data_IF_990172350028
#
_entry.id   IF_990172350028
#
_cell.length_a   1.000
_cell.length_b   1.000
_cell.length_c   1.000
_cell.angle_alpha   90.00
_cell.angle_beta   90.00
_cell.angle_gamma   90.00
#
_symmetry.space_group_name_H-M   'P 1'
#
loop_
_entity.id
_entity.type
_entity.pdbx_description
1 polymer ?
#
# COMPACT_ATOMS: atom_id res chain seq x y z
N UNK A 1 -18.59 27.42 -6.69
CA UNK A 1 -18.83 27.57 -8.25
C UNK A 1 -19.93 26.57 -8.42
N UNK A 2 -20.13 25.38 -7.97
CA UNK A 2 -20.87 24.58 -7.93
C UNK A 2 -22.15 25.01 -7.43
N UNK A 3 -22.39 25.63 -6.47
CA UNK A 3 -24.11 26.09 -5.86
C UNK A 3 -23.87 27.32 -6.53
N UNK A 4 -23.00 28.18 -7.43
CA UNK A 4 -23.58 29.14 -8.41
C UNK A 4 -23.83 28.71 -9.40
N UNK A 5 -23.21 27.59 -10.15
CA UNK A 5 -23.86 26.88 -11.14
C UNK A 5 -25.78 26.55 -11.26
N UNK A 6 -25.55 25.94 -10.10
CA UNK A 6 -26.87 25.72 -9.96
C UNK A 6 -28.01 26.49 -9.75
N UNK A 7 -27.25 28.00 -9.09
CA UNK A 7 -27.91 28.94 -8.69
C UNK A 7 -28.91 29.78 -10.29
N UNK A 8 -27.34 29.46 -11.04
CA UNK A 8 -27.51 30.03 -12.63
C UNK A 8 -28.69 28.26 -13.62
N UNK A 9 -29.53 27.88 -12.59
CA UNK A 9 -30.12 26.99 -13.40
C UNK A 9 -29.49 25.49 -14.37
N UNK A 10 -28.23 25.62 -13.59
CA UNK A 10 -27.51 24.59 -14.52
C UNK A 10 -27.56 23.42 -13.97
N UNK A 11 -27.89 22.13 -14.62
CA UNK A 11 -27.93 20.30 -14.36
C UNK A 11 -26.47 20.39 -14.00
N UNK A 12 -26.28 19.29 -13.27
CA UNK A 12 -24.88 18.89 -13.13
C UNK A 12 -24.76 17.24 -12.33
N UNK A 13 -23.85 17.07 -13.29
CA UNK A 13 -24.01 15.20 -12.63
C UNK A 13 -22.32 15.33 -11.51
N UNK A 14 -22.11 15.28 -10.82
CA UNK A 14 -21.65 14.84 -9.87
C UNK A 14 -20.85 13.51 -9.41
N UNK A 15 -19.65 13.11 -10.64
CA UNK A 15 -19.06 11.87 -9.78
C UNK A 15 -18.23 11.60 -8.65
N UNK A 16 -18.36 11.27 -7.46
CA UNK A 16 -16.86 11.26 -6.42
C UNK A 16 -16.95 10.45 -5.82
N UNK A 17 -16.11 9.50 -5.09
CA UNK A 17 -16.26 9.01 -4.03
C UNK A 17 -16.64 9.26 -2.55
N UNK A 18 -16.31 10.82 -2.45
CA UNK A 18 -16.21 11.60 -1.30
C UNK A 18 -17.30 11.61 -0.50
N UNK A 19 -17.80 11.12 0.56
CA UNK A 19 -19.22 11.20 0.93
C UNK A 19 -19.55 12.48 1.40
N UNK A 20 -18.66 12.78 1.92
CA UNK A 20 -18.63 14.45 2.97
C UNK A 20 -19.54 15.37 1.49
N UNK A 21 -18.92 15.44 0.37
CA UNK A 21 -18.77 16.05 -0.58
C UNK A 21 -20.48 15.91 -1.46
N UNK A 22 -20.41 14.30 -1.54
CA UNK A 22 -21.99 13.94 -2.25
C UNK A 22 -22.98 14.56 -1.11
N UNK A 23 -23.02 14.22 -0.21
CA UNK A 23 -24.00 14.63 1.26
C UNK A 23 -24.25 15.95 1.16
N UNK A 24 -23.32 16.99 0.55
CA UNK A 24 -23.55 18.73 0.81
C UNK A 24 -24.13 19.09 -0.15
N UNK A 25 -23.47 18.48 -1.62
CA UNK A 25 -23.96 19.35 -2.89
C UNK A 25 -24.85 18.71 -3.66
N UNK A 26 -24.72 17.67 -3.60
CA UNK A 26 -26.45 16.69 -4.79
C UNK A 26 -27.79 17.06 -3.71
N UNK A 27 -28.53 17.02 -4.67
CA UNK A 27 -30.31 16.55 -3.56
C UNK A 27 -30.50 15.21 -4.33
N UNK A 28 -30.66 14.50 -5.33
CA UNK A 28 -30.51 13.32 -4.84
C UNK A 28 -28.82 12.30 -5.38
N UNK A 29 -28.94 11.14 -4.60
CA UNK A 29 -27.29 10.19 -4.86
C UNK A 29 -27.74 9.16 -5.59
N UNK A 30 -27.20 8.60 -6.89
CA UNK A 30 -27.42 7.62 -7.23
C UNK A 30 -26.30 6.29 -6.87
N UNK A 31 -26.78 5.05 -6.38
CA UNK A 31 -25.73 4.50 -6.25
C UNK A 31 -25.47 2.85 -7.04
N UNK A 32 -23.98 3.12 -7.27
CA UNK A 32 -23.68 1.91 -7.81
C UNK A 32 -22.68 0.88 -7.57
N UNK A 33 -22.52 -0.46 -7.83
CA UNK A 33 -21.51 -1.29 -7.33
C UNK A 33 -21.65 -2.18 -8.22
N UNK A 34 -20.22 -2.56 -8.49
CA UNK A 34 -19.94 -3.44 -9.89
C UNK A 34 -20.49 -3.33 -11.16
N UNK A 35 -20.89 -2.03 -11.56
CA UNK A 35 -21.43 -1.98 -12.90
C UNK A 35 -23.45 -1.75 -12.66
N UNK A 36 -23.58 -2.37 -11.78
CA UNK A 36 -25.33 -2.31 -11.31
C UNK A 36 -25.72 -0.80 -10.63
N UNK A 37 -26.85 -0.96 -11.02
CA UNK A 37 -27.30 0.07 -10.07
C UNK A 37 -28.38 -0.63 -9.16
N UNK A 38 -28.01 0.13 -8.06
CA UNK A 38 -28.48 -0.26 -6.85
C UNK A 38 -29.60 0.88 -6.30
N UNK A 39 -29.63 1.78 -6.28
CA UNK A 39 -30.87 2.54 -6.26
C UNK A 39 -30.99 4.02 -6.11
N UNK A 40 -31.72 5.07 -6.08
CA UNK A 40 -31.59 6.30 -5.69
C UNK A 40 -32.66 7.01 -4.85
N UNK A 41 -31.58 7.88 -3.52
CA UNK A 41 -32.58 8.64 -2.87
C UNK A 41 -32.07 10.10 -2.86
N UNK A 42 -33.25 10.39 -1.95
CA UNK A 42 -33.31 11.83 -1.45
C UNK A 42 -31.61 11.98 -1.08
N UNK A 43 -30.53 13.17 -1.08
CA UNK A 43 -29.23 13.28 -0.09
C UNK A 43 -29.59 13.43 1.19
N UNK A 44 -30.74 14.49 1.41
CA UNK A 44 -31.47 14.25 2.89
C UNK A 44 -32.01 13.18 3.65
N UNK A 45 -32.06 12.09 2.96
CA UNK A 45 -32.25 10.63 3.73
C UNK A 45 -30.99 9.87 4.41
N UNK A 46 -30.04 10.06 3.05
CA UNK A 46 -28.33 9.63 3.45
C UNK A 46 -27.77 9.71 4.38
N UNK A 47 -27.28 8.77 4.81
CA UNK A 47 -25.96 9.00 5.70
C UNK A 47 -24.95 8.61 5.46
N UNK A 48 -23.39 8.97 5.83
CA UNK A 48 -22.32 7.95 5.08
C UNK A 48 -22.32 6.93 5.41
N UNK A 49 -22.63 5.94 6.43
CA UNK A 49 -22.98 4.84 6.39
C UNK A 49 -23.75 3.84 5.64
N UNK A 50 -25.07 4.90 5.58
CA UNK A 50 -26.32 4.23 4.48
C UNK A 50 -25.33 3.89 3.00
N UNK A 51 -24.48 4.85 2.37
CA UNK A 51 -24.25 5.09 1.61
C UNK A 51 -23.11 3.88 1.04
N UNK A 52 -22.40 3.66 2.15
CA UNK A 52 -21.35 2.63 2.32
C UNK A 52 -21.70 1.36 2.28
N UNK A 53 -22.97 1.09 3.30
CA UNK A 53 -23.58 -0.12 3.25
C UNK A 53 -23.99 -0.81 2.14
N UNK A 54 -24.25 0.31 1.34
CA UNK A 54 -25.56 0.15 -0.24
C UNK A 54 -24.35 0.21 -1.12
N UNK A 55 -22.71 0.78 -1.17
CA UNK A 55 -21.89 0.35 -1.94
C UNK A 55 -21.07 -0.48 -2.05
N UNK A 56 -20.78 -1.29 -0.99
CA UNK A 56 -20.48 -2.56 -0.24
C UNK A 56 -21.04 -3.74 0.08
N UNK A 57 -22.42 -3.43 -0.01
CA UNK A 57 -23.49 -4.35 -0.24
C UNK A 57 -23.93 -5.41 1.19
N UNK A 58 -22.91 -4.96 2.28
CA UNK A 58 -23.12 -5.40 3.83
C UNK A 58 -22.74 -4.14 4.67
N UNK A 59 -23.01 -4.82 5.86
CA UNK A 59 -22.61 -3.35 7.01
C UNK A 59 -21.67 -3.34 7.46
N UNK A 60 -20.60 -2.30 7.22
CA UNK A 60 -19.54 -2.26 7.97
C UNK A 60 -19.41 -2.22 9.68
N UNK A 61 -20.00 -3.15 10.30
CA UNK A 61 -20.15 -3.06 11.81
C UNK A 61 -18.54 -3.07 12.23
N UNK A 62 -18.02 -3.04 11.63
CA UNK A 62 -16.15 -2.92 12.15
C UNK A 62 -15.51 -2.71 11.12
N UNK A 63 -14.81 -1.10 10.57
CA UNK A 63 -14.05 -0.42 9.99
C UNK A 63 -12.58 -0.80 10.18
N UNK A 64 -12.76 -0.88 11.38
CA UNK A 64 -11.31 -1.31 12.21
C UNK A 64 -11.43 -2.98 12.92
N UNK A 65 -10.56 -3.59 12.62
CA UNK A 65 -10.61 -4.92 13.45
C UNK A 65 -10.16 -4.27 14.63
N UNK A 66 -10.44 -4.63 16.12
CA UNK A 66 -10.47 -4.65 17.34
C UNK A 66 -8.83 -4.93 17.37
N UNK A 67 -7.90 -4.04 17.69
CA UNK A 67 -6.49 -4.51 18.53
C UNK A 67 -6.16 -5.38 19.40
N UNK A 68 -5.66 -6.52 19.28
CA UNK A 68 -4.69 -7.50 19.81
C UNK A 68 -3.65 -7.66 20.67
N UNK A 69 -2.79 -6.88 19.38
CA UNK A 69 -1.52 -7.26 19.50
C UNK A 69 -1.13 -5.56 20.63
N UNK A 70 0.06 -6.40 21.46
CA UNK A 70 1.21 -5.97 22.45
C UNK A 70 2.26 -5.71 22.08
N UNK A 71 2.94 -4.46 21.85
CA UNK A 71 3.76 -3.91 21.34
C UNK A 71 5.36 -4.50 22.13
N UNK A 72 6.02 -5.46 21.62
CA UNK A 72 7.41 -6.13 21.94
C UNK A 72 8.49 -5.11 22.37
N UNK A 73 9.57 -5.76 22.03
CA UNK A 73 10.57 -5.05 22.23
C UNK A 73 11.21 -4.40 21.15
N UNK A 74 11.88 -2.87 20.85
CA UNK A 74 11.99 -2.29 19.67
C UNK A 74 13.00 -3.34 18.78
N UNK A 75 12.20 -3.22 17.14
CA UNK A 75 12.76 -3.93 16.41
C UNK A 75 13.65 -3.29 15.38
N UNK A 76 13.17 -1.89 14.95
CA UNK A 76 13.62 -1.03 14.09
C UNK A 76 13.94 0.23 14.75
N UNK A 77 14.77 1.02 14.80
CA UNK A 77 15.17 2.34 15.43
C UNK A 77 15.82 3.17 14.09
N UNK A 78 15.13 4.27 13.88
CA UNK A 78 15.62 5.58 13.40
C UNK A 78 16.39 6.72 13.78
N UNK A 79 17.51 7.02 14.27
CA UNK A 79 17.88 8.29 14.66
C UNK A 79 18.54 9.51 13.83
N UNK A 80 17.74 10.53 13.88
CA UNK A 80 18.80 12.06 13.39
C UNK A 80 18.60 11.82 12.15
N UNK A 81 17.75 11.03 11.33
CA UNK A 81 18.13 10.73 9.96
C UNK A 81 17.49 12.03 9.03
N UNK A 82 18.68 12.38 8.34
CA UNK A 82 18.34 13.42 7.69
C UNK A 82 19.15 13.01 6.15
N UNK A 83 18.29 13.92 5.07
CA UNK A 83 18.47 13.73 3.65
C UNK A 83 19.63 14.51 3.70
N UNK A 84 20.36 13.72 1.84
CA UNK A 84 21.37 14.62 1.11
C UNK A 84 20.59 16.06 0.73
N UNK A 85 19.80 15.89 0.46
CA UNK A 85 18.45 16.64 0.18
C UNK A 85 18.28 18.09 0.95
N UNK A 86 18.68 19.38 1.45
CA UNK A 86 18.01 20.39 2.21
C UNK A 86 16.83 20.50 2.41
N UNK A 87 15.98 20.11 0.99
CA UNK A 87 14.56 20.89 0.92
C UNK A 87 13.60 19.56 1.33
N UNK A 88 14.53 18.27 1.81
CA UNK A 88 13.46 17.17 2.17
C UNK A 88 13.40 16.63 4.17
N UNK A 89 13.61 15.64 4.04
CA UNK A 89 13.48 15.35 5.61
C UNK A 89 14.44 15.33 6.49
N UNK A 90 14.57 15.72 7.57
CA UNK A 90 15.34 16.28 8.71
C UNK A 90 15.11 16.02 9.82
N UNK A 91 16.37 15.47 10.41
CA UNK A 91 16.40 15.13 12.07
C UNK A 91 15.39 14.35 12.44
N UNK A 92 15.01 13.13 11.61
CA UNK A 92 13.81 12.30 11.97
C UNK A 92 14.06 11.05 12.76
N UNK A 93 13.65 10.87 14.21
CA UNK A 93 13.73 10.01 14.78
C UNK A 93 12.50 9.31 15.27
N UNK A 94 12.40 7.77 15.01
CA UNK A 94 11.01 7.04 15.84
C UNK A 94 12.11 5.35 15.97
N UNK A 95 11.00 4.56 16.37
CA UNK A 95 11.19 3.49 17.04
C UNK A 95 9.98 2.30 16.47
N UNK A 96 10.05 1.36 15.86
CA UNK A 96 9.14 0.42 15.82
C UNK A 96 9.39 -0.57 16.49
N UNK A 97 8.48 -1.61 17.55
CA UNK A 97 8.42 -2.64 18.07
C UNK A 97 7.97 -3.54 17.46
N UNK A 98 8.39 -5.57 17.93
CA UNK A 98 7.77 -6.23 17.62
C UNK A 98 6.24 -6.19 17.88
N UNK A 99 5.38 -6.42 16.59
CA UNK A 99 4.25 -6.54 16.66
C UNK A 99 3.44 -5.49 16.53
N UNK A 100 4.12 -3.51 16.11
CA UNK A 100 3.84 -2.83 16.59
C UNK A 100 3.12 -2.73 15.28
N UNK A 101 2.15 -1.41 14.56
CA UNK A 101 1.92 -1.00 13.50
C UNK A 101 1.96 0.72 14.37
N UNK A 102 3.30 1.18 13.46
CA UNK A 102 3.64 2.47 13.76
C UNK A 102 2.83 3.75 12.44
N UNK A 103 1.66 4.79 12.71
CA UNK A 103 1.49 5.33 11.72
C UNK A 103 2.40 6.27 11.46
N UNK A 104 2.57 6.81 10.16
CA UNK A 104 3.72 8.13 10.02
C UNK A 104 2.47 8.98 9.00
N UNK A 105 1.98 10.20 9.82
CA UNK A 105 0.89 11.06 9.13
C UNK A 105 1.84 12.36 8.81
N UNK A 106 1.47 13.23 7.94
CA UNK A 106 1.58 14.14 7.76
C UNK A 106 0.81 14.96 6.06
N UNK A 107 0.44 16.06 5.92
CA UNK A 107 0.28 16.76 4.85
C UNK A 107 0.98 16.20 3.66
N UNK A 108 0.28 16.42 2.13
CA UNK A 108 0.68 16.29 1.00
C UNK A 108 2.30 17.40 1.23
N UNK A 109 3.42 16.57 1.02
CA UNK A 109 4.49 17.35 0.22
C UNK A 109 5.46 17.08 1.70
N UNK A 110 4.63 16.56 2.85
CA UNK A 110 5.51 16.20 3.97
C UNK A 110 7.00 15.12 4.24
N UNK A 111 7.06 14.91 2.97
CA UNK A 111 8.25 14.11 2.60
C UNK A 111 8.64 12.76 3.41
N UNK A 112 7.46 11.92 3.72
CA UNK A 112 7.14 10.62 4.12
C UNK A 112 7.69 9.83 3.11
N UNK A 113 7.52 9.24 1.73
CA UNK A 113 7.95 9.31 1.06
C UNK A 113 9.37 9.02 0.79
N UNK A 114 9.53 10.43 0.87
CA UNK A 114 11.03 10.23 0.77
C UNK A 114 11.85 9.93 2.00
N UNK A 115 11.44 10.38 3.26
CA UNK A 115 11.84 9.42 3.91
C UNK A 115 12.09 7.85 4.45
N UNK A 116 11.16 7.26 4.06
CA UNK A 116 10.69 5.91 3.86
C UNK A 116 11.73 5.37 2.26
N UNK A 117 11.56 6.43 1.20
CA UNK A 117 12.77 5.52 0.37
C UNK A 117 14.01 5.88 0.42
N UNK A 118 14.35 6.80 1.55
CA UNK A 118 16.20 6.66 2.08
C UNK A 118 16.30 6.02 3.27
N UNK A 119 15.46 5.33 4.09
CA UNK A 119 15.04 4.45 5.03
C UNK A 119 15.73 3.29 4.32
N UNK A 120 15.12 2.70 3.40
CA UNK A 120 15.01 1.03 2.53
C UNK A 120 16.29 1.45 1.06
N UNK A 121 16.93 2.97 1.38
CA UNK A 121 18.13 2.76 0.82
C UNK A 121 17.97 2.75 -1.05
N UNK A 122 16.70 3.82 -1.76
CA UNK A 122 16.40 4.44 -2.73
C UNK A 122 17.16 5.61 -3.02
N UNK A 123 17.05 6.43 -1.66
CA UNK A 123 17.23 7.86 -1.75
C UNK A 123 18.58 7.86 -0.54
N UNK A 124 19.95 8.81 -1.33
CA UNK A 124 20.88 9.02 -0.39
C UNK A 124 20.33 9.72 0.85
N UNK A 125 21.27 9.55 2.10
CA UNK A 125 21.29 10.22 3.38
C UNK A 125 22.29 10.88 3.67
N UNK A 126 23.07 11.56 4.65
CA UNK A 126 23.86 12.52 5.01
C UNK A 126 23.78 11.97 6.55
N UNK A 127 23.36 12.21 7.45
CA UNK A 127 23.07 11.76 8.93
C UNK A 127 22.31 11.06 9.76
N UNK A 128 22.62 10.73 10.59
CA UNK A 128 21.76 9.41 11.45
C UNK A 128 22.15 8.23 10.89
N UNK A 129 21.50 6.94 12.11
CA UNK A 129 21.58 5.81 12.29
C UNK A 129 20.47 5.08 11.99
N UNK A 130 20.28 3.76 11.69
CA UNK A 130 19.67 2.95 11.38
C UNK A 130 19.77 1.60 12.63
N UNK A 131 19.45 1.26 13.88
CA UNK A 131 19.56 0.11 14.22
C UNK A 131 18.64 -1.45 14.16
N UNK A 132 18.64 -2.51 13.82
CA UNK A 132 17.93 -3.27 13.40
C UNK A 132 18.00 -4.60 14.57
N UNK A 133 16.95 -5.10 15.18
CA UNK A 133 17.09 -6.02 16.23
C UNK A 133 18.60 -5.25 17.15
N UNK A 134 18.55 -3.98 17.56
CA UNK A 134 19.45 -3.70 18.46
C UNK A 134 21.12 -3.66 18.14
N UNK A 135 21.12 -4.41 17.04
CA UNK A 135 22.71 -3.81 15.91
C UNK A 135 22.53 -3.02 14.87
N UNK A 136 23.71 -1.58 15.23
CA UNK A 136 23.47 -0.81 13.84
C UNK A 136 23.74 -1.09 12.10
N UNK A 137 22.91 -1.02 11.61
CA UNK A 137 23.22 -1.86 10.32
C UNK A 137 23.54 -0.29 8.66
N UNK A 138 24.10 -0.70 8.03
CA UNK A 138 24.22 0.28 7.13
C UNK A 138 23.68 -0.29 6.20
N UNK A 139 22.84 0.48 5.23
CA UNK A 139 21.84 0.55 4.11
C UNK A 139 21.88 1.57 3.13
N UNK A 140 22.65 1.21 1.73
CA UNK A 140 22.70 1.87 0.82
C UNK A 140 22.70 1.97 -0.22
N UNK A 141 21.53 0.92 -0.58
CA UNK A 141 21.07 0.46 -1.71
C UNK A 141 19.62 -0.35 -1.21
N UNK A 142 18.66 -0.79 -1.70
CA UNK A 142 17.20 -1.29 -1.82
C UNK A 142 17.73 -3.04 -1.18
N UNK A 143 18.45 -3.38 -1.98
CA UNK A 143 19.08 -4.79 -1.54
C UNK A 143 19.58 -5.12 0.38
N UNK A 144 20.30 -4.17 0.83
CA UNK A 144 20.88 -4.21 1.59
C UNK A 144 19.75 -4.48 3.00
N UNK A 145 18.38 -3.17 2.27
CA UNK A 145 17.27 -3.32 3.24
C UNK A 145 16.63 -4.64 3.20
N UNK A 146 16.55 -4.94 1.79
CA UNK A 146 15.79 -6.70 1.87
C UNK A 146 16.53 -7.88 2.56
N UNK A 147 17.87 -7.93 2.68
CA UNK A 147 18.75 -8.84 3.60
C UNK A 147 18.85 -8.82 5.03
N UNK A 148 18.37 -7.20 5.48
CA UNK A 148 18.06 -7.34 6.92
C UNK A 148 16.12 -7.37 7.22
N UNK A 149 16.05 -8.31 6.49
CA UNK A 149 14.34 -8.17 6.58
C UNK A 149 13.29 -7.09 6.39
N UNK A 150 13.65 -6.01 5.41
CA UNK A 150 13.04 -4.44 5.99
C UNK A 150 12.24 -4.85 4.36
N UNK A 151 11.26 -4.42 4.09
CA UNK A 151 10.10 -4.35 3.07
C UNK A 151 9.62 -3.04 2.61
N UNK A 152 9.49 -2.57 1.51
CA UNK A 152 8.82 -1.08 0.98
C UNK A 152 7.88 -1.51 0.04
N UNK A 153 6.17 -0.84 0.72
CA UNK A 153 5.56 -1.11 -0.79
C UNK A 153 5.56 0.79 -1.11
N UNK A 154 5.63 1.06 -2.34
CA UNK A 154 5.68 2.00 -2.72
C UNK A 154 4.23 2.85 -3.01
N UNK A 155 4.08 4.30 -3.13
CA UNK A 155 2.63 4.69 -3.13
C UNK A 155 2.63 4.81 -4.45
N UNK A 156 2.89 4.84 -5.60
CA UNK A 156 3.30 4.96 -6.86
C UNK A 156 3.21 3.33 -7.09
N UNK A 157 2.57 2.44 -7.42
CA UNK A 157 2.45 1.01 -7.61
C UNK A 157 2.67 0.87 -8.72
N UNK A 158 2.31 2.02 -10.22
CA UNK A 158 2.30 1.65 -11.84
C UNK A 158 3.68 1.95 -11.89
N UNK A 159 4.78 2.89 -11.96
CA UNK A 159 5.60 3.99 -11.57
C UNK A 159 6.98 3.01 -11.23
N UNK A 160 6.45 2.90 -9.98
CA UNK A 160 7.78 2.10 -9.17
C UNK A 160 7.65 0.84 -8.59
N UNK A 161 5.88 0.34 -8.59
CA UNK A 161 5.83 -1.13 -7.65
C UNK A 161 5.70 -2.05 -8.52
N UNK A 162 5.33 -2.31 -9.57
CA UNK A 162 5.33 -3.35 -10.64
C UNK A 162 6.02 -3.18 -11.83
N UNK A 163 5.89 -4.34 -12.90
CA UNK A 163 7.11 -4.44 -13.73
C UNK A 163 5.58 -5.01 -14.23
N UNK A 164 5.24 -3.96 -15.45
CA UNK A 164 3.65 -4.11 -15.75
C UNK A 164 4.12 -4.88 -17.30
N UNK A 165 5.14 -5.35 -17.92
CA UNK A 165 4.89 -6.49 -18.91
C UNK A 165 5.43 -7.99 -18.18
N UNK A 166 5.64 -7.85 -17.04
CA UNK A 166 6.01 -9.16 -16.80
C UNK A 166 4.78 -9.40 -16.20
N UNK A 167 4.92 -10.95 -16.13
CA UNK A 167 3.70 -12.24 -15.29
C UNK A 167 3.37 -11.64 -13.39
N UNK A 168 2.36 -12.30 -13.17
CA UNK A 168 2.14 -12.03 -11.98
C UNK A 168 3.06 -12.84 -10.63
N UNK A 169 3.61 -14.15 -11.78
CA UNK A 169 4.37 -15.11 -11.21
C UNK A 169 6.06 -14.42 -10.95
N UNK A 170 6.30 -13.24 -11.72
CA UNK A 170 7.42 -12.91 -11.96
C UNK A 170 7.73 -11.60 -10.81
N UNK A 171 6.53 -10.74 -11.11
CA UNK A 171 6.16 -9.53 -10.05
C UNK A 171 6.08 -10.19 -8.48
N UNK A 172 5.56 -11.73 -8.38
CA UNK A 172 5.67 -12.21 -7.02
C UNK A 172 7.56 -12.36 -6.06
N UNK A 173 7.79 -13.22 -7.74
CA UNK A 173 8.98 -13.89 -7.22
C UNK A 173 9.99 -13.21 -6.78
N UNK A 174 10.29 -12.07 -7.59
CA UNK A 174 11.43 -11.45 -8.24
C UNK A 174 12.31 -10.74 -7.11
N UNK A 175 11.84 -10.91 -5.81
CA UNK A 175 12.48 -9.87 -4.38
C UNK A 175 12.73 -10.89 -3.90
N UNK A 176 11.84 -12.29 -3.86
CA UNK A 176 13.05 -13.73 -2.97
C UNK A 176 13.40 -14.65 -3.82
N UNK A 177 14.04 -14.14 -5.38
CA UNK A 177 14.62 -15.20 -6.18
C UNK A 177 15.64 -15.99 -5.69
N UNK A 178 16.49 -15.58 -5.13
CA UNK A 178 17.71 -15.90 -4.26
C UNK A 178 17.35 -17.25 -3.73
N UNK A 179 16.42 -17.18 -2.79
CA UNK A 179 15.84 -18.46 -2.17
C UNK A 179 15.13 -19.32 -2.58
N UNK A 180 15.15 -19.44 -4.30
CA UNK A 180 14.65 -20.51 -5.03
C UNK A 180 15.41 -20.87 -6.24
N UNK A 181 17.31 -20.19 -5.76
CA UNK A 181 17.95 -21.04 -6.50
C UNK A 181 18.32 -22.20 -6.42
N UNK A 182 18.20 -23.56 -7.17
CA UNK A 182 18.83 -24.60 -6.90
C UNK A 182 20.44 -24.37 -7.16
N UNK A 183 21.64 -25.16 -6.39
CA UNK A 183 22.63 -24.68 -6.43
C UNK A 183 23.28 -23.24 -6.32
N UNK A 184 22.72 -22.31 -6.27
CA UNK A 184 22.82 -21.11 -6.32
C UNK A 184 22.76 -20.57 -7.37
N UNK A 185 22.42 -20.79 -8.81
CA UNK A 185 22.67 -20.27 -9.96
C UNK A 185 21.60 -20.75 -10.67
N UNK A 186 20.53 -22.01 -10.18
CA UNK A 186 19.37 -22.32 -11.31
C UNK A 186 18.25 -22.17 -10.44
N UNK A 187 17.48 -21.56 -11.56
CA UNK A 187 16.34 -20.61 -10.73
C UNK A 187 15.34 -22.25 -11.05
N UNK A 188 14.67 -22.44 -9.75
CA UNK A 188 13.62 -23.76 -9.68
C UNK A 188 12.07 -23.27 -9.82
N UNK A 189 11.95 -23.58 -10.81
CA UNK A 189 10.42 -23.03 -10.96
C UNK A 189 9.53 -23.64 -10.84
N UNK A 190 9.88 -24.89 -10.12
CA UNK A 190 8.54 -25.80 -9.32
C UNK A 190 8.13 -25.20 -7.97
N UNK A 191 9.62 -24.54 -7.26
CA UNK A 191 9.58 -24.16 -5.82
C UNK A 191 8.67 -22.31 -6.27
N UNK A 192 8.95 -21.83 -7.80
CA UNK A 192 8.28 -20.52 -7.39
C UNK A 192 6.69 -20.63 -8.13
N UNK A 193 6.51 -21.69 -8.89
CA UNK A 193 5.14 -21.69 -9.10
C UNK A 193 4.36 -22.42 -7.72
N UNK A 194 4.91 -22.89 -7.20
CA UNK A 194 4.38 -23.43 -5.64
C UNK A 194 4.56 -21.83 -4.53
N UNK A 195 5.17 -20.86 -4.61
CA UNK A 195 5.10 -20.10 -3.81
C UNK A 195 4.28 -18.95 -4.68
N UNK A 196 3.98 -18.84 -5.75
CA UNK A 196 2.84 -17.89 -6.21
C UNK A 196 1.56 -18.59 -6.14
N UNK A 197 1.11 -20.00 -6.27
CA UNK A 197 -0.12 -20.34 -5.97
C UNK A 197 -0.63 -19.80 -4.55
N UNK A 198 0.55 -20.24 -3.56
CA UNK A 198 0.11 -19.80 -2.03
C UNK A 198 0.12 -18.53 -2.12
N UNK A 199 0.47 -17.70 -2.34
CA UNK A 199 0.66 -15.95 -2.18
C UNK A 199 -1.04 -15.46 -2.86
N UNK A 200 -1.22 -16.02 -4.87
CA UNK A 200 -2.52 -15.92 -5.35
C UNK A 200 -3.46 -16.21 -3.97
N UNK A 201 -3.87 -17.74 -3.61
CA UNK A 201 -4.78 -18.09 -2.65
C UNK A 201 -4.51 -16.91 -0.97
N UNK A 202 -3.64 -17.30 -0.44
CA UNK A 202 -3.02 -15.57 1.04
C UNK A 202 -4.11 -15.00 0.82
N UNK A 203 -3.71 -14.34 -0.46
CA UNK A 203 -3.91 -12.73 -0.85
C UNK A 203 -5.26 -12.21 -1.66
N UNK A 204 -6.01 -13.61 -1.79
CA UNK A 204 -7.11 -13.85 -2.86
C UNK A 204 -6.74 -12.67 -4.03
N UNK A 205 -5.81 -13.24 -4.85
CA UNK A 205 -5.30 -12.50 -5.79
C UNK A 205 -6.37 -13.21 -7.05
N UNK A 206 -7.34 -11.87 -7.26
CA UNK A 206 -8.02 -12.61 -9.21
C UNK A 206 -7.12 -12.58 -10.19
N UNK A 207 -6.72 -13.47 -10.62
CA UNK A 207 -5.92 -13.44 -12.11
C UNK A 207 -6.42 -14.62 -12.79
N UNK A 208 -6.38 -14.96 -14.42
CA UNK A 208 -6.87 -16.53 -15.34
C UNK A 208 -5.37 -17.17 -14.89
N UNK A 209 -4.50 -16.78 -14.78
CA UNK A 209 -3.07 -17.56 -14.17
C UNK A 209 -1.98 -17.21 -13.98
N UNK A 210 -0.95 -17.69 -13.11
CA UNK A 210 0.25 -16.61 -13.10
C UNK A 210 1.06 -16.30 -13.72
N UNK A 211 0.68 -16.71 -15.06
CA UNK A 211 1.27 -16.05 -16.16
C UNK A 211 1.15 -15.16 -17.22
N UNK A 212 -0.62 -14.69 -16.29
CA UNK A 212 -1.20 -13.52 -16.68
C UNK A 212 0.12 -11.94 -16.76
N UNK A 213 0.16 -10.99 -17.59
CA UNK A 213 0.28 -9.84 -17.43
C UNK A 213 -0.23 -9.25 -15.99
N UNK A 214 0.77 -8.48 -15.16
CA UNK A 214 0.45 -7.69 -14.16
C UNK A 214 -0.21 -6.25 -14.36
N UNK A 215 -0.10 -5.64 -15.76
CA UNK A 215 -0.77 -4.41 -16.06
C UNK A 215 -2.51 -4.74 -16.80
N UNK A 216 -2.84 -6.54 -16.78
CA UNK A 216 -4.00 -6.17 -17.43
C UNK A 216 -4.98 -6.55 -16.16
N UNK A 217 -4.55 -6.51 -14.71
CA UNK A 217 -4.97 -6.74 -13.70
C UNK A 217 -5.53 -5.42 -13.19
N UNK A 218 -6.41 -5.47 -12.31
CA UNK A 218 -7.55 -4.69 -11.79
C UNK A 218 -6.69 -3.80 -10.82
N UNK A 219 -6.31 -2.26 -10.27
CA UNK A 219 -5.58 -1.47 -9.24
C UNK A 219 -5.65 -2.28 -7.48
N UNK A 220 -6.36 -2.81 -6.93
CA UNK A 220 -6.33 -3.89 -6.20
C UNK A 220 -6.03 -5.25 -6.08
N UNK A 221 -5.58 -5.76 -7.78
CA UNK A 221 -5.54 -7.02 -7.89
C UNK A 221 -3.27 -6.77 -7.88
N UNK A 222 -3.43 -5.86 -8.60
CA UNK A 222 -2.29 -5.30 -9.12
C UNK A 222 -1.33 -5.26 -7.11
N UNK A 223 -1.73 -4.36 -6.36
CA UNK A 223 -1.60 -4.47 -5.15
C UNK A 223 -1.17 -5.33 -3.88
N UNK A 224 -2.25 -6.31 -4.40
CA UNK A 224 -2.08 -7.52 -4.03
C UNK A 224 -1.05 -8.59 -4.24
N UNK A 225 -0.23 -8.26 -5.40
CA UNK A 225 0.64 -9.10 -5.92
C UNK A 225 1.72 -8.41 -5.66
N UNK A 226 2.08 -6.99 -5.33
CA UNK A 226 3.15 -5.93 -4.94
C UNK A 226 3.04 -6.75 -3.06
N UNK A 227 2.00 -6.52 -2.34
CA UNK A 227 2.21 -7.31 -0.67
C UNK A 227 2.69 -8.55 -1.00
N UNK A 228 2.01 -9.39 -1.89
CA UNK A 228 2.38 -11.20 -2.37
C UNK A 228 4.08 -10.84 -2.55
N UNK A 229 4.67 -9.91 -2.99
CA UNK A 229 6.07 -9.81 -3.61
C UNK A 229 6.90 -9.68 -2.28
N UNK A 230 6.19 -8.69 -1.14
CA UNK A 230 7.10 -8.44 0.06
C UNK A 230 6.62 -9.87 1.36
N UNK A 231 5.61 -10.23 1.30
CA UNK A 231 5.67 -11.36 2.02
C UNK A 231 6.47 -12.53 1.60
N UNK A 232 6.54 -12.99 0.38
CA UNK A 232 7.56 -13.99 -0.05
C UNK A 232 8.82 -14.21 0.63
N UNK A 233 9.28 -12.58 1.24
CA UNK A 233 10.49 -12.75 1.96
C UNK A 233 10.71 -12.36 3.35
N UNK A 234 9.64 -13.07 3.71
CA UNK A 234 8.98 -12.92 5.04
C UNK A 234 9.66 -11.75 6.09
N UNK A 235 9.74 -10.45 5.68
CA UNK A 235 9.46 -9.20 6.59
C UNK A 235 9.81 -9.00 7.69
N UNK A 236 10.64 -8.84 8.74
CA UNK A 236 10.22 -8.33 9.79
C UNK A 236 9.74 -6.81 10.11
N UNK A 237 9.77 -5.99 8.93
CA UNK A 237 9.78 -4.22 8.70
C UNK A 237 8.96 -4.65 7.51
N UNK A 238 7.67 -3.78 7.69
CA UNK A 238 6.96 -3.72 6.40
C UNK A 238 6.86 -2.43 6.47
N UNK A 239 7.60 -1.46 5.66
CA UNK A 239 6.58 -0.35 5.45
C UNK A 239 5.31 -0.15 4.16
N UNK A 240 4.44 0.43 4.70
CA UNK A 240 3.65 0.65 3.39
C UNK A 240 3.52 2.07 3.40
N UNK A 241 3.37 2.45 2.13
CA UNK A 241 2.95 3.83 1.99
C UNK A 241 1.71 4.01 1.01
N UNK A 242 1.31 4.70 1.23
CA UNK A 242 -0.44 4.80 0.71
C UNK A 242 -0.85 3.52 0.29
N UNK A 243 -1.17 2.47 1.11
CA UNK A 243 -1.50 1.09 0.90
C UNK A 243 -2.74 0.79 0.23
N UNK A 244 -3.64 1.49 0.06
CA UNK A 244 -5.11 1.58 0.11
C UNK A 244 -5.20 2.70 -1.32
N UNK A 245 -4.73 3.36 -1.72
CA UNK A 245 -4.83 4.33 -2.79
C UNK A 245 -5.09 3.57 -3.92
#
# INVERSE_FOLDING_TARGET
IIEDLKAEGVSIVYISHKMDEILRISDEVTIMRDGHYIGTWDAKELTTDKIITQMVGRELSNLFPERHNVPGEPVFEVKDFTSINPRSFRHCSFEVRKGEILGVAGLVGAQRTELMEGIFGIRAHNEGTIKFKGEEIKISRPRDAIKHGIALLTEDRRATGIMGVLSVADNISVASLDKYLDMGIVINDKKIEQLVQENVKKMNIKTPSSKTQIQSLSGGNMQKVLIGRWLANNPDVLILDEPTR
#
